data_IF_459689921107
#
_entry.id   IF_459689921107
#
_cell.length_a   1.000
_cell.length_b   1.000
_cell.length_c   1.000
_cell.angle_alpha   90.00
_cell.angle_beta   90.00
_cell.angle_gamma   90.00
#
_symmetry.space_group_name_H-M   'P 1'
#
loop_
_entity.id
_entity.type
_entity.pdbx_description
1 polymer ?
#
# COMPACT_ATOMS: atom_id res chain seq x y z
N UNK A 1 -1.18 2.05 -9.08
CA UNK A 1 -2.37 0.45 -9.17
C UNK A 1 -1.41 -0.88 -9.55
N UNK A 2 -1.74 -2.24 -8.99
CA UNK A 2 -1.13 -3.20 -9.84
C UNK A 2 -1.90 -3.42 -11.41
N UNK A 3 -1.39 -4.08 -11.91
CA UNK A 3 -1.72 -4.57 -13.17
C UNK A 3 -3.14 -5.48 -13.28
N UNK A 4 -3.76 -5.61 -14.17
CA UNK A 4 -4.99 -6.23 -13.85
C UNK A 4 -4.63 -7.80 -13.87
N UNK A 5 -5.59 -8.54 -13.15
CA UNK A 5 -5.92 -9.81 -12.55
C UNK A 5 -4.50 -10.40 -11.61
N UNK A 6 -3.44 -9.15 -11.32
CA UNK A 6 -2.65 -9.57 -10.48
C UNK A 6 -2.75 -9.57 -8.98
N UNK A 7 -2.72 -10.40 -8.10
CA UNK A 7 -2.61 -11.79 -6.97
C UNK A 7 -1.12 -11.37 -6.26
N UNK A 8 -1.58 -10.69 -5.28
CA UNK A 8 -1.09 -10.44 -3.79
C UNK A 8 -1.28 -11.02 -2.88
N UNK A 9 -0.63 -11.85 -1.96
CA UNK A 9 -0.56 -12.03 -0.97
C UNK A 9 1.08 -11.76 0.29
N UNK A 10 0.83 -11.46 1.72
CA UNK A 10 1.85 -10.89 2.35
C UNK A 10 1.72 -11.25 3.63
N UNK A 11 2.65 -11.14 4.39
CA UNK A 11 2.98 -11.09 5.77
C UNK A 11 3.80 -9.91 6.64
N UNK A 12 3.22 -8.90 7.36
CA UNK A 12 4.66 -7.89 7.43
C UNK A 12 4.42 -8.54 9.49
N UNK A 13 5.62 -8.09 9.68
CA UNK A 13 6.08 -7.93 11.22
C UNK A 13 6.02 -6.62 11.56
N UNK A 14 4.92 -5.98 12.65
CA UNK A 14 4.25 -4.53 13.14
C UNK A 14 5.09 -4.55 14.47
N UNK A 15 5.52 -3.41 15.15
CA UNK A 15 6.32 -3.38 16.12
C UNK A 15 5.31 -2.87 16.64
N UNK A 16 4.97 -3.06 18.39
CA UNK A 16 4.05 -2.26 19.61
C UNK A 16 3.27 -1.02 19.03
N UNK A 17 4.84 -0.31 18.74
CA UNK A 17 3.80 1.42 18.89
C UNK A 17 3.45 1.93 17.07
N UNK A 18 3.62 1.10 16.46
CA UNK A 18 3.00 1.37 15.37
C UNK A 18 1.64 1.03 15.13
N UNK A 19 1.03 0.60 15.65
CA UNK A 19 -0.16 0.33 16.29
C UNK A 19 -0.71 1.53 17.36
N UNK A 20 -0.66 2.85 16.90
CA UNK A 20 -1.19 3.90 17.70
C UNK A 20 -2.37 3.14 18.43
N UNK A 21 -2.48 2.27 19.46
CA UNK A 21 -3.67 2.29 20.79
C UNK A 21 -3.66 1.99 21.96
N UNK A 22 -4.07 2.56 22.86
CA UNK A 22 -3.27 2.37 24.63
C UNK A 22 -2.95 0.83 24.82
N UNK A 23 -3.92 0.22 24.15
CA UNK A 23 -3.84 -1.20 24.29
C UNK A 23 -2.74 -2.34 23.51
N UNK A 24 -1.96 -1.96 22.73
CA UNK A 24 -1.59 -2.51 22.04
C UNK A 24 0.16 -2.19 22.85
N UNK A 25 0.45 -2.74 23.40
CA UNK A 25 1.93 -2.70 23.62
C UNK A 25 2.91 -3.70 23.31
N UNK A 26 2.02 -4.80 22.36
CA UNK A 26 3.55 -5.84 22.15
C UNK A 26 3.25 -5.55 20.58
N UNK A 27 4.74 -6.66 20.13
CA UNK A 27 5.01 -6.41 18.69
C UNK A 27 3.89 -7.66 18.35
N UNK A 28 3.13 -6.81 17.10
CA UNK A 28 2.49 -8.09 16.23
C UNK A 28 2.78 -8.34 14.43
N UNK A 29 1.66 -9.15 14.43
CA UNK A 29 2.22 -9.51 12.56
C UNK A 29 0.36 -9.31 12.09
N UNK A 30 0.50 -8.91 10.93
CA UNK A 30 -0.75 -9.15 10.04
C UNK A 30 -0.07 -9.78 8.90
N UNK A 31 -1.38 -10.24 8.06
CA UNK A 31 -1.26 -11.03 6.46
C UNK A 31 -2.36 -10.10 6.22
N UNK A 32 -2.31 -10.25 4.96
CA UNK A 32 -3.40 -9.34 3.84
C UNK A 32 -3.13 -10.41 2.30
N UNK A 33 -4.44 -10.20 2.12
CA UNK A 33 -4.58 -11.00 0.38
C UNK A 33 -4.94 -9.61 -0.32
N UNK A 34 -4.92 -9.40 -1.65
CA UNK A 34 -5.00 -8.32 -2.31
C UNK A 34 -5.15 -9.00 -4.00
N UNK A 35 -6.16 -8.28 -4.84
CA UNK A 35 -6.36 -8.62 -6.58
C UNK A 35 -6.54 -7.91 -6.90
N UNK A 36 -6.36 -7.62 -7.79
CA UNK A 36 -6.56 -6.43 -8.89
C UNK A 36 -7.91 -7.34 -9.95
N UNK A 37 -8.86 -6.92 -9.48
CA UNK A 37 -10.05 -7.54 -10.31
C UNK A 37 -10.31 -7.17 -11.80
N UNK A 38 -9.80 -5.74 -11.97
CA UNK A 38 -10.36 -4.84 -12.95
C UNK A 38 -8.91 -4.33 -13.25
N UNK A 39 -8.89 -3.82 -14.26
CA UNK A 39 -7.68 -2.85 -14.57
C UNK A 39 -7.81 -1.02 -14.03
N UNK A 40 -8.69 -1.13 -13.42
CA UNK A 40 -9.02 -0.06 -12.58
C UNK A 40 -9.58 -0.09 -11.19
N UNK A 41 -9.68 -1.36 -10.73
CA UNK A 41 -10.44 -1.81 -9.33
C UNK A 41 -9.25 -2.96 -8.74
N UNK A 42 -9.29 -2.66 -7.42
CA UNK A 42 -8.22 -3.60 -6.52
C UNK A 42 -8.70 -3.99 -5.10
N UNK A 43 -9.12 -4.70 -4.76
CA UNK A 43 -10.01 -5.25 -4.00
C UNK A 43 -8.32 -6.10 -2.53
N UNK A 44 -8.50 -5.20 -1.74
CA UNK A 44 -7.39 -6.25 -0.48
C UNK A 44 -8.28 -6.37 0.70
N UNK A 45 -8.14 -7.50 1.39
CA UNK A 45 -8.22 -7.96 2.56
C UNK A 45 -7.11 -8.00 3.32
N UNK A 46 -7.32 -7.59 4.46
CA UNK A 46 -6.21 -7.42 5.69
C UNK A 46 -6.93 -8.06 7.26
N UNK A 47 -5.89 -9.60 7.73
CA UNK A 47 -5.94 -9.42 8.79
C UNK A 47 -4.96 -8.99 9.70
N UNK A 48 -5.24 -8.61 10.97
CA UNK A 48 -4.44 -8.00 12.14
C UNK A 48 -4.37 -9.14 13.29
N UNK A 49 -3.34 -9.72 13.62
CA UNK A 49 -3.13 -10.31 14.85
C UNK A 49 -3.23 -9.67 16.28
N UNK A 50 -4.21 -10.28 17.00
CA UNK A 50 -4.10 -10.13 18.55
C UNK A 50 -3.76 -10.93 19.10
N UNK A 51 -3.04 -10.26 20.06
CA UNK A 51 -2.68 -10.84 21.51
C UNK A 51 -3.37 -11.05 22.45
N UNK A 52 -3.54 -11.61 23.44
CA UNK A 52 -4.36 -11.75 24.27
C UNK A 52 -3.30 -10.91 25.99
N UNK A 53 -3.79 -9.72 26.98
CA UNK A 53 -2.94 -9.19 27.29
C UNK A 53 -2.37 -10.19 28.18
N UNK A 54 -3.44 -10.95 29.04
CA UNK A 54 -3.02 -11.50 30.30
C UNK A 54 -2.46 -13.47 30.00
N UNK A 55 -2.37 -13.62 28.80
CA UNK A 55 -1.47 -14.81 28.64
C UNK A 55 -0.80 -14.71 27.22
N UNK A 56 -0.58 -13.75 26.45
CA UNK A 56 0.43 -14.00 25.30
C UNK A 56 -0.26 -14.91 24.29
N UNK A 57 -1.12 -15.29 24.41
CA UNK A 57 -2.08 -16.31 23.30
C UNK A 57 -2.49 -15.42 22.52
N UNK A 58 -2.26 -15.83 20.53
CA UNK A 58 -3.44 -15.41 19.24
C UNK A 58 -4.41 -15.85 19.70
N UNK A 59 -5.43 -14.74 20.12
CA UNK A 59 -7.13 -15.70 20.61
C UNK A 59 -8.03 -14.58 19.32
N UNK A 60 -6.95 -13.29 18.84
CA UNK A 60 -8.62 -12.51 18.11
C UNK A 60 -7.73 -11.85 16.75
N UNK A 61 -8.84 -11.65 15.69
CA UNK A 61 -8.15 -11.17 14.52
C UNK A 61 -8.87 -10.42 14.18
N UNK A 62 -8.44 -9.12 14.11
CA UNK A 62 -9.25 -7.80 13.13
C UNK A 62 -9.21 -7.86 11.85
N UNK A 63 -10.44 -7.72 10.98
CA UNK A 63 -10.45 -7.40 9.49
C UNK A 63 -11.00 -6.14 8.69
N UNK A 64 -9.82 -6.28 7.90
CA UNK A 64 -10.02 -5.08 7.21
C UNK A 64 -10.24 -5.19 5.85
N UNK A 65 -11.25 -4.53 5.26
CA UNK A 65 -11.61 -4.81 3.94
C UNK A 65 -11.40 -3.62 2.99
N UNK A 66 -10.53 -3.59 2.11
CA UNK A 66 -10.22 -2.12 1.45
C UNK A 66 -10.35 -2.18 -0.02
N UNK A 67 -11.23 -1.04 -0.47
CA UNK A 67 -11.79 -1.14 -2.09
C UNK A 67 -10.60 0.69 -2.36
N UNK A 68 -10.29 -0.13 -3.82
CA UNK A 68 -9.60 0.76 -4.32
C UNK A 68 -10.05 0.86 -5.95
N UNK A 69 -10.50 1.94 -6.51
CA UNK A 69 -10.86 2.42 -7.52
C UNK A 69 -10.08 3.86 -8.64
N UNK A 70 -9.76 3.11 -9.29
CA UNK A 70 -8.84 4.14 -10.44
C UNK A 70 -9.74 5.05 -11.27
N UNK A 71 -9.76 6.10 -11.62
CA UNK A 71 -11.28 7.60 -12.16
C UNK A 71 -10.17 7.55 -12.93
N UNK A 72 -8.65 7.98 -12.97
CA UNK A 72 -8.12 8.21 -13.78
C UNK A 72 -6.88 7.59 -14.23
N UNK A 73 -6.43 7.01 -15.27
CA UNK A 73 -4.81 6.25 -16.17
C UNK A 73 -4.15 7.17 -15.56
N UNK A 74 -2.83 6.87 -15.15
CA UNK A 74 -1.43 7.52 -16.07
C UNK A 74 -1.54 8.07 -17.55
N UNK A 75 -1.25 9.53 -17.69
CA UNK A 75 -0.68 9.63 -19.32
C UNK A 75 0.58 10.18 -19.12
N UNK A 76 1.29 10.84 -20.33
CA UNK A 76 2.30 11.70 -20.24
C UNK A 76 2.31 12.93 -19.57
N UNK A 77 1.00 13.49 -19.21
CA UNK A 77 0.76 15.19 -18.83
C UNK A 77 -0.30 15.06 -17.77
N UNK A 78 -1.05 13.89 -17.66
CA UNK A 78 -1.88 13.37 -16.43
C UNK A 78 -1.35 12.85 -15.55
N UNK A 79 -1.56 12.80 -13.99
CA UNK A 79 -1.68 12.03 -12.98
C UNK A 79 -2.43 10.59 -12.72
N UNK A 80 -2.35 9.64 -12.40
CA UNK A 80 -3.32 8.56 -12.22
C UNK A 80 -4.04 8.90 -10.79
N UNK A 81 -5.17 8.74 -10.84
CA UNK A 81 -6.20 9.09 -9.40
C UNK A 81 -7.21 8.07 -9.62
N UNK A 82 -6.98 7.88 -7.99
CA UNK A 82 -7.48 6.90 -7.42
C UNK A 82 -8.87 7.24 -6.35
N UNK A 83 -9.79 6.81 -6.19
CA UNK A 83 -10.87 6.86 -4.84
C UNK A 83 -10.40 5.95 -3.81
N UNK A 84 -10.16 5.82 -2.86
CA UNK A 84 -10.40 4.70 -2.14
C UNK A 84 -10.83 4.53 -0.66
N UNK A 85 -11.09 3.38 -0.09
CA UNK A 85 -11.35 3.37 1.17
C UNK A 85 -11.03 2.20 1.82
N UNK A 86 -11.10 1.99 3.10
CA UNK A 86 -10.90 0.99 4.25
C UNK A 86 -12.09 1.06 5.27
N UNK A 87 -12.84 -0.76 4.99
CA UNK A 87 -13.84 -0.90 6.16
C UNK A 87 -15.00 -0.67 5.05
N UNK A 88 -15.34 -0.82 4.06
CA UNK A 88 -15.89 -0.47 2.77
C UNK A 88 -17.41 -1.18 2.84
N UNK A 89 -17.48 -2.43 3.60
CA UNK A 89 -18.67 -3.42 3.76
C UNK A 89 -18.49 -3.82 5.36
N UNK A 90 -19.33 -3.72 5.81
CA UNK A 90 -19.81 -4.81 6.96
C UNK A 90 -21.03 -4.89 7.16
N UNK A 91 -21.03 -6.26 7.75
CA UNK A 91 -22.37 -7.05 7.80
C UNK A 91 -23.22 -6.74 9.47
N UNK A 92 -22.62 -5.97 10.44
CA UNK A 92 -23.23 -5.50 11.50
C UNK A 92 -23.11 -4.18 12.13
N UNK A 93 -24.00 -4.14 12.42
CA UNK A 93 -24.19 -2.29 12.69
C UNK A 93 -23.96 -2.29 13.81
N UNK A 94 -22.84 -3.02 14.72
CA UNK A 94 -22.78 -2.87 16.25
C UNK A 94 -21.25 -3.77 16.41
N UNK A 95 -20.34 -2.99 16.40
CA UNK A 95 -18.97 -3.30 16.79
C UNK A 95 -18.25 -2.82 15.20
N UNK A 96 -16.71 -2.73 15.71
CA UNK A 96 -15.52 -2.62 14.65
C UNK A 96 -16.42 -1.92 13.26
N UNK A 97 -15.85 0.14 13.45
CA UNK A 97 -16.04 1.01 12.71
C UNK A 97 -14.29 1.73 12.82
N UNK A 98 -13.41 1.36 13.07
CA UNK A 98 -12.24 1.77 13.73
C UNK A 98 -11.20 2.08 12.91
N UNK A 99 -11.64 1.82 11.54
CA UNK A 99 -10.82 2.21 10.85
C UNK A 99 -11.21 2.65 9.33
N UNK A 100 -12.49 3.07 9.29
CA UNK A 100 -12.90 3.49 8.42
C UNK A 100 -12.71 4.94 7.65
N UNK A 101 -12.00 4.87 6.42
CA UNK A 101 -11.29 6.02 5.73
C UNK A 101 -12.32 6.34 4.35
N UNK A 102 -12.38 6.92 3.61
CA UNK A 102 -11.99 7.23 2.19
C UNK A 102 -11.33 8.71 1.66
N UNK A 103 -10.80 8.63 0.77
CA UNK A 103 -9.28 9.03 0.48
C UNK A 103 -9.69 9.14 -0.83
N UNK A 104 -8.87 10.53 -1.64
CA UNK A 104 -8.55 10.88 -3.02
C UNK A 104 -6.87 10.42 -2.82
N UNK A 105 -6.59 9.93 -4.07
CA UNK A 105 -5.14 10.49 -3.99
C UNK A 105 -4.44 10.27 -5.53
N UNK A 106 -3.83 10.97 -6.04
CA UNK A 106 -3.67 11.47 -7.17
C UNK A 106 -1.62 10.81 -7.23
N UNK A 107 -0.77 10.22 -8.65
CA UNK A 107 0.09 9.46 -8.79
C UNK A 107 0.81 10.04 -9.86
N UNK A 108 2.07 10.04 -9.91
CA UNK A 108 2.63 10.76 -10.90
C UNK A 108 4.35 10.03 -11.36
N UNK A 109 4.25 9.09 -12.21
CA UNK A 109 6.14 8.69 -12.44
C UNK A 109 6.40 9.15 -13.18
N UNK A 110 7.81 10.07 -13.19
CA UNK A 110 8.81 10.84 -13.99
C UNK A 110 9.81 9.85 -14.58
N UNK A 111 10.46 9.41 -15.48
CA UNK A 111 11.51 8.37 -15.98
C UNK A 111 12.25 9.69 -16.65
N UNK A 112 13.14 9.48 -16.06
CA UNK A 112 14.82 10.45 -16.81
C UNK A 112 15.89 9.53 -16.66
N UNK A 113 16.50 9.39 -17.81
CA UNK A 113 17.44 8.71 -17.99
C UNK A 113 17.31 7.11 -17.40
N UNK A 114 16.52 6.70 -17.35
CA UNK A 114 15.66 5.34 -17.05
C UNK A 114 15.45 5.13 -15.14
N UNK A 115 16.07 6.25 -14.44
CA UNK A 115 15.97 6.39 -13.56
C UNK A 115 14.30 6.94 -12.83
N UNK A 116 13.60 6.23 -11.91
CA UNK A 116 12.33 6.37 -11.75
C UNK A 116 12.06 7.01 -10.62
N UNK A 117 11.04 8.65 -10.76
CA UNK A 117 10.56 9.09 -9.34
C UNK A 117 9.09 9.29 -9.39
N UNK A 118 8.83 8.38 -8.53
CA UNK A 118 7.07 8.64 -8.19
C UNK A 118 6.63 9.66 -6.86
N UNK A 119 5.92 10.91 -7.51
CA UNK A 119 5.46 11.08 -6.33
C UNK A 119 3.91 11.23 -6.07
N UNK A 120 3.43 11.06 -5.32
CA UNK A 120 1.99 10.96 -4.49
C UNK A 120 1.93 12.30 -3.82
N UNK A 121 0.05 12.21 -3.97
CA UNK A 121 -0.64 13.73 -3.10
C UNK A 121 -1.86 12.90 -2.82
N UNK A 122 -2.46 12.66 -1.54
CA UNK A 122 -4.07 12.34 -1.62
C UNK A 122 -4.30 13.44 -0.12
N UNK A 123 -5.61 13.25 -0.48
CA UNK A 123 -6.92 13.96 0.57
C UNK A 123 -7.81 13.07 1.52
N UNK A 124 -7.64 12.85 3.12
CA UNK A 124 -8.53 12.06 3.47
C UNK A 124 -9.51 13.18 4.04
N UNK A 125 -10.95 13.62 3.49
CA UNK A 125 -12.01 14.63 4.08
C UNK A 125 -12.05 14.29 5.65
N UNK A 126 -11.92 12.93 6.34
CA UNK A 126 -12.45 12.90 7.94
C UNK A 126 -13.75 12.46 8.64
N UNK A 127 -14.49 13.00 7.34
CA UNK A 127 -16.15 13.08 7.74
C UNK A 127 -16.88 11.72 7.81
N UNK A 128 -15.78 10.75 8.23
CA UNK A 128 -16.64 9.47 8.17
C UNK A 128 -16.09 8.98 9.98
N UNK A 129 -17.35 8.52 10.60
CA UNK A 129 -17.33 8.26 12.01
C UNK A 129 -16.40 7.06 11.96
N UNK A 130 -15.44 6.84 13.07
CA UNK A 130 -14.20 6.71 13.48
C UNK A 130 -13.22 6.32 12.75
N UNK A 131 -12.94 7.68 11.47
CA UNK A 131 -11.83 7.59 10.62
C UNK A 131 -10.49 8.52 11.30
N UNK A 132 -9.42 8.15 11.37
CA UNK A 132 -8.06 8.15 12.24
C UNK A 132 -6.97 9.08 10.93
N UNK A 133 -7.57 9.01 10.02
CA UNK A 133 -6.56 9.38 8.88
C UNK A 133 -7.42 10.53 8.41
N UNK A 134 -7.16 11.85 8.08
CA UNK A 134 -7.54 13.16 8.10
C UNK A 134 -6.78 14.27 7.76
N UNK A 135 -6.89 14.74 6.65
CA UNK A 135 -6.10 15.65 5.91
C UNK A 135 -5.39 15.36 4.52
N UNK A 136 -4.22 15.97 4.41
CA UNK A 136 -3.08 15.76 3.44
C UNK A 136 -2.06 14.84 3.28
N UNK A 137 -2.19 13.38 2.53
CA UNK A 137 -0.99 12.97 3.11
C UNK A 137 -0.06 12.56 1.62
N UNK A 138 1.12 12.60 1.27
CA UNK A 138 1.88 11.89 -0.14
C UNK A 138 3.15 11.82 0.31
N UNK A 139 3.82 11.49 -0.59
CA UNK A 139 4.84 11.08 -0.33
C UNK A 139 5.87 11.02 -1.89
N UNK A 140 7.15 10.71 -1.98
CA UNK A 140 7.81 10.31 -3.01
C UNK A 140 8.43 8.94 -2.51
N UNK A 141 8.78 8.47 -4.19
CA UNK A 141 9.27 7.32 -4.61
C UNK A 141 10.62 7.38 -5.38
N UNK A 142 11.67 6.51 -5.21
CA UNK A 142 12.70 6.62 -6.24
C UNK A 142 12.92 5.04 -6.71
N UNK A 143 13.51 4.68 -7.91
CA UNK A 143 14.36 3.31 -8.12
C UNK A 143 15.62 3.45 -8.98
N UNK A 144 16.38 3.43 -8.69
CA UNK A 144 17.47 3.75 -9.35
C UNK A 144 17.48 3.12 -10.65
N UNK A 145 18.14 3.69 -11.95
CA UNK A 145 18.32 2.93 -13.27
C UNK A 145 18.92 1.79 -13.38
N UNK A 146 20.30 1.49 -12.68
CA UNK A 146 21.04 0.20 -12.33
C UNK A 146 20.26 -0.79 -11.75
N UNK A 147 19.28 -0.24 -10.70
CA UNK A 147 18.80 -1.39 -9.87
C UNK A 147 17.12 -0.92 -9.71
N UNK A 148 16.66 -1.46 -11.25
CA UNK A 148 14.87 -1.01 -11.22
C UNK A 148 13.79 -1.92 -9.92
N UNK A 149 14.65 -3.00 -9.91
CA UNK A 149 13.77 -3.73 -8.66
C UNK A 149 13.61 -3.21 -7.62
N UNK A 150 14.72 -2.55 -6.98
CA UNK A 150 14.29 -2.18 -5.54
C UNK A 150 14.28 -0.46 -5.88
N UNK A 151 13.62 0.23 -4.06
CA UNK A 151 13.11 1.58 -4.23
C UNK A 151 12.81 2.30 -2.81
N UNK A 152 13.23 3.05 -2.87
CA UNK A 152 13.06 3.96 -1.52
C UNK A 152 12.20 4.79 -1.74
N UNK A 153 10.98 4.91 -0.45
CA UNK A 153 10.30 5.46 -0.16
C UNK A 153 9.87 6.48 0.71
N UNK A 154 9.57 7.48 0.96
CA UNK A 154 9.25 8.59 1.76
C UNK A 154 7.79 9.54 1.57
N UNK A 155 7.31 8.80 3.06
CA UNK A 155 5.46 9.04 2.80
C UNK A 155 5.26 10.04 4.37
N UNK A 156 4.37 11.21 3.96
CA UNK A 156 4.19 11.48 4.80
C UNK A 156 2.23 11.23 5.35
N UNK A 157 1.97 10.30 6.22
CA UNK A 157 1.18 10.05 6.65
C UNK A 157 -0.57 10.73 7.20
N UNK A 158 -0.53 11.56 7.01
CA UNK A 158 -1.17 13.11 8.39
C UNK A 158 -0.96 13.57 9.44
N UNK A 159 0.25 12.60 10.07
CA UNK A 159 0.76 13.02 10.92
C UNK A 159 2.11 12.98 11.23
N UNK A 160 3.06 11.50 10.73
CA UNK A 160 4.31 11.59 10.68
C UNK A 160 4.52 11.46 9.21
N UNK A 161 6.41 11.12 9.32
CA UNK A 161 7.13 11.51 8.23
C UNK A 161 7.34 9.39 8.34
N UNK A 162 7.30 8.82 7.46
CA UNK A 162 7.62 7.55 7.03
C UNK A 162 8.42 7.37 6.15
N UNK A 163 9.55 6.73 6.36
CA UNK A 163 10.26 6.25 5.06
C UNK A 163 10.48 4.64 4.91
N UNK A 164 11.07 4.04 3.71
CA UNK A 164 11.27 3.28 3.50
C UNK A 164 11.95 2.33 1.99
N UNK A 165 11.74 1.68 2.20
CA UNK A 165 12.61 0.73 0.97
C UNK A 165 11.94 -0.72 0.75
N UNK A 166 11.51 -0.80 -0.57
CA UNK A 166 11.75 -2.33 -1.18
C UNK A 166 12.29 -3.13 -2.25
N UNK A 167 12.16 -4.38 -2.54
CA UNK A 167 12.92 -5.20 -3.08
C UNK A 167 12.08 -6.33 -3.69
N UNK A 168 12.13 -6.51 -4.89
CA UNK A 168 11.41 -7.02 -5.86
C UNK A 168 12.61 -8.52 -6.31
N UNK A 169 12.28 -9.28 -5.93
CA UNK A 169 13.21 -10.78 -6.06
C UNK A 169 12.38 -11.16 -7.06
N UNK A 170 13.10 -11.71 -8.47
CA UNK A 170 12.31 -12.78 -9.20
C UNK A 170 11.32 -12.43 -9.72
N UNK A 171 10.72 -10.57 -9.88
CA UNK A 171 9.33 -10.28 -10.35
C UNK A 171 8.39 -10.90 -9.18
N UNK A 172 8.45 -11.89 -8.35
CA UNK A 172 7.31 -12.76 -7.42
C UNK A 172 7.30 -12.15 -5.71
N UNK A 173 8.62 -12.06 -5.46
CA UNK A 173 8.53 -11.71 -3.80
C UNK A 173 9.40 -10.26 -3.52
N UNK A 174 8.06 -9.19 -3.10
CA UNK A 174 8.51 -7.94 -2.38
C UNK A 174 9.09 -8.34 -1.04
N UNK A 175 10.07 -8.08 -0.90
CA UNK A 175 10.72 -7.27 0.91
C UNK A 175 10.68 -6.12 0.55
N UNK A 176 10.15 -5.47 2.21
CA UNK A 176 9.76 -4.31 2.20
C UNK A 176 10.33 -3.88 3.77
N UNK A 177 10.93 -2.92 4.08
CA UNK A 177 10.95 -2.59 5.37
C UNK A 177 10.72 -1.17 5.55
N UNK A 178 9.96 -0.68 6.36
CA UNK A 178 9.81 0.89 6.84
C UNK A 178 9.93 1.16 8.07
N UNK A 179 10.14 2.71 8.52
CA UNK A 179 10.41 3.50 9.59
C UNK A 179 9.12 4.47 9.86
N UNK A 180 8.60 3.99 10.63
CA UNK A 180 7.49 4.93 10.92
C UNK A 180 7.70 6.05 11.84
N UNK A 181 7.82 7.59 11.30
CA UNK A 181 8.04 8.53 12.24
C UNK A 181 9.71 8.65 12.73
N UNK A 182 10.30 7.86 11.66
CA UNK A 182 11.80 7.22 11.27
C UNK A 182 12.43 7.09 12.67
N UNK A 183 11.34 6.64 13.45
CA UNK A 183 11.94 5.80 14.66
C UNK A 183 11.54 4.57 14.69
N UNK A 184 10.21 3.85 13.89
CA UNK A 184 9.76 2.57 14.47
C UNK A 184 9.85 1.46 13.16
N UNK A 185 10.87 0.47 13.41
CA UNK A 185 11.00 -0.44 11.92
C UNK A 185 10.15 -1.21 11.87
N UNK A 186 9.49 -1.90 10.83
CA UNK A 186 8.58 -2.41 10.62
C UNK A 186 8.91 -2.85 8.93
N UNK A 187 8.65 -4.49 8.59
CA UNK A 187 8.80 -4.76 7.44
C UNK A 187 8.11 -6.11 7.45
N UNK A 188 8.42 -6.76 6.50
CA UNK A 188 7.29 -7.63 5.46
C UNK A 188 8.08 -8.34 4.52
N UNK A 189 7.19 -9.32 3.75
CA UNK A 189 7.09 -9.93 2.66
C UNK A 189 5.74 -10.46 1.75
N UNK A 190 5.92 -10.14 0.87
CA UNK A 190 4.67 -10.41 -0.44
C UNK A 190 4.91 -11.21 -1.31
N UNK A 191 4.05 -12.15 -1.96
CA UNK A 191 4.19 -12.94 -3.07
C UNK A 191 3.42 -12.14 -3.91
N UNK A 192 3.87 -11.78 -5.49
CA UNK A 192 3.06 -11.19 -6.33
C UNK A 192 2.56 -12.08 -7.52
N UNK A 193 1.52 -12.93 -7.94
CA UNK A 193 1.27 -13.54 -8.62
C UNK A 193 0.93 -12.59 -10.00
N UNK A 194 1.30 -13.11 -11.08
CA UNK A 194 0.74 -12.45 -12.49
C UNK A 194 -0.68 -13.49 -13.39
N UNK A 195 -1.31 -12.98 -14.03
CA UNK A 195 -1.57 -13.93 -14.99
C UNK A 195 -1.00 -14.00 -16.39
N UNK A 196 -1.46 -15.37 -16.74
CA UNK A 196 -0.32 -15.96 -17.63
C UNK A 196 -0.71 -14.85 -18.87
N UNK A 197 0.24 -14.68 -19.54
CA UNK A 197 0.82 -13.74 -20.54
C UNK A 197 0.81 -12.48 -20.62
N UNK A 198 0.57 -11.95 -19.37
CA UNK A 198 0.70 -10.63 -18.71
C UNK A 198 1.96 -10.30 -19.16
N UNK A 199 2.42 -9.34 -20.05
CA UNK A 199 3.83 -8.00 -19.85
C UNK A 199 3.50 -7.47 -18.37
N UNK A 200 4.39 -8.29 -18.17
CA UNK A 200 4.83 -7.29 -16.50
C UNK A 200 5.40 -6.41 -16.68
N UNK A 201 5.12 -5.22 -15.34
CA UNK A 201 6.11 -3.80 -15.46
C UNK A 201 7.61 -3.52 -15.53
N UNK A 202 8.36 -5.05 -15.61
CA UNK A 202 9.43 -4.59 -16.53
C UNK A 202 9.84 -4.78 -17.20
N UNK A 203 8.67 -5.69 -18.62
CA UNK A 203 9.18 -5.49 -19.55
C UNK A 203 8.33 -3.92 -20.77
N UNK A 204 7.68 -2.94 -19.79
CA UNK A 204 7.27 -1.63 -19.89
C UNK A 204 8.36 -0.77 -19.81
N UNK A 205 8.99 -1.26 -18.81
CA UNK A 205 10.49 -0.52 -18.67
C UNK A 205 11.80 -0.62 -19.51
N UNK A 206 11.59 -2.16 -20.16
CA UNK A 206 12.91 -2.32 -21.36
C UNK A 206 12.86 -2.11 -22.67
N UNK A 207 11.35 -1.37 -22.95
CA UNK A 207 11.07 -0.77 -24.39
C UNK A 207 11.18 0.68 -24.32
N UNK A 208 12.61 0.84 -24.99
CA UNK A 208 13.44 1.93 -25.54
C UNK A 208 11.68 2.74 -26.47
N UNK A 209 10.87 3.53 -25.76
CA UNK A 209 9.97 4.14 -26.55
C UNK A 209 10.65 5.28 -27.27
N UNK A 210 10.89 4.39 -28.76
CA UNK A 210 10.68 4.99 -30.17
C UNK A 210 10.22 4.81 -31.11
N UNK A 211 8.99 5.50 -31.31
CA UNK A 211 8.06 5.83 -31.42
C UNK A 211 7.64 7.31 -32.30
N UNK A 212 8.08 7.42 -33.23
CA UNK A 212 7.95 8.50 -34.12
C UNK A 212 6.54 8.61 -34.40
N UNK A 213 6.40 10.03 -34.72
CA UNK A 213 4.71 10.74 -35.12
C UNK A 213 3.98 10.62 -33.65
#
# INVERSE_FOLDING_TARGET
MPLDGTFTAGANYLPDNVTHQPKFNYNTFNYYVGMAFLPFMELSFRMILFRDPDNGSLRNQDRSLALRVRVLNERKFLPSVVIGGNDVYTTSSSGNQYFRSLYIACTKTFSIDGYLTGVSLGYAPGNLTNSNIYGLFGGISFSPAFFRSFTIIADYDTKYLDAGASLLLFRHFYLYGFASDLKQFAGGIAFKLYPKGTRTEASFLSSPHSDTD
#
